data_IF_533456132227
#
_entry.id   IF_533456132227
#
_cell.length_a   1.000
_cell.length_b   1.000
_cell.length_c   1.000
_cell.angle_alpha   90.00
_cell.angle_beta   90.00
_cell.angle_gamma   90.00
#
_symmetry.space_group_name_H-M   'P 1'
#
loop_
_entity.id
_entity.type
_entity.pdbx_description
1 polymer ?
#
# COMPACT_ATOMS: atom_id res chain seq x y z
N UNK A 1 20.94 15.28 -9.74
CA UNK A 1 19.66 15.46 -9.66
C UNK A 1 19.43 15.14 -8.57
N UNK A 2 18.57 15.39 -7.57
CA UNK A 2 17.87 15.32 -6.37
C UNK A 2 16.61 14.49 -6.92
N UNK A 3 16.74 13.48 -7.22
CA UNK A 3 15.38 12.16 -7.40
C UNK A 3 14.48 12.40 -6.22
N UNK A 4 13.65 12.65 -6.22
CA UNK A 4 11.92 12.65 -5.70
C UNK A 4 11.42 11.33 -5.83
N UNK A 5 12.16 10.53 -4.20
CA UNK A 5 11.31 9.29 -4.19
C UNK A 5 10.12 9.21 -3.79
N UNK A 6 9.74 8.26 -4.69
CA UNK A 6 8.10 7.54 -4.44
C UNK A 6 8.35 6.81 -3.40
N UNK A 7 7.58 6.68 -2.12
CA UNK A 7 7.59 5.66 -0.83
C UNK A 7 6.51 5.29 -0.85
N UNK A 8 6.28 3.91 -0.99
CA UNK A 8 5.05 2.50 -1.04
C UNK A 8 5.19 1.84 0.29
N UNK A 9 4.23 2.04 1.44
CA UNK A 9 4.15 1.34 2.67
C UNK A 9 3.19 0.99 3.43
N UNK A 10 2.68 -0.28 3.22
CA UNK A 10 1.54 -1.53 4.07
C UNK A 10 1.44 -1.01 6.00
N UNK A 11 0.22 -0.95 6.46
CA UNK A 11 0.50 -0.85 7.40
C UNK A 11 -1.16 -1.26 8.37
N UNK A 12 -0.93 -2.29 8.89
CA UNK A 12 -2.11 -2.30 9.93
C UNK A 12 -2.87 -0.85 10.33
N UNK A 13 -4.38 -0.70 10.14
CA UNK A 13 -5.06 0.69 11.18
C UNK A 13 -5.58 -0.69 12.17
N UNK A 14 -4.71 -0.66 13.42
CA UNK A 14 -5.43 -1.10 14.75
C UNK A 14 -6.33 -0.50 15.59
N UNK A 15 -7.10 0.70 15.12
CA UNK A 15 -8.09 1.13 15.55
C UNK A 15 -9.47 0.63 15.15
N UNK A 16 -9.28 0.11 14.03
CA UNK A 16 -10.48 -0.48 13.58
C UNK A 16 -10.34 -2.15 13.11
N UNK A 17 -10.05 -2.57 14.59
CA UNK A 17 -10.27 -4.46 14.54
C UNK A 17 -12.14 -4.13 14.40
N UNK A 18 -12.49 -5.15 13.66
CA UNK A 18 -13.72 -5.55 13.79
C UNK A 18 -13.83 -6.49 14.36
N UNK A 19 -15.35 -6.96 14.48
CA UNK A 19 -15.75 -8.12 15.37
C UNK A 19 -15.40 -9.74 15.10
N UNK A 20 -14.52 -10.06 14.12
CA UNK A 20 -13.39 -11.47 13.89
C UNK A 20 -12.33 -11.04 14.74
N UNK A 21 -11.75 -10.03 15.47
CA UNK A 21 -10.49 -9.68 15.97
C UNK A 21 -9.47 -9.28 14.69
N UNK A 22 -9.77 -9.17 13.49
CA UNK A 22 -8.96 -8.54 12.38
C UNK A 22 -9.02 -7.41 12.32
N UNK A 23 -7.50 -6.98 11.59
CA UNK A 23 -7.50 -5.55 11.63
C UNK A 23 -7.17 -4.88 9.94
N UNK A 24 -7.86 -4.01 9.19
CA UNK A 24 -7.51 -3.71 8.00
C UNK A 24 -6.41 -3.23 7.57
N UNK A 25 -5.70 -3.88 6.18
CA UNK A 25 -4.17 -3.34 6.13
C UNK A 25 -4.72 -1.58 5.12
N UNK A 26 -3.95 -1.21 5.11
CA UNK A 26 -3.83 0.79 4.71
C UNK A 26 -2.50 0.14 3.74
N UNK A 27 -2.51 1.05 2.93
CA UNK A 27 -1.57 1.68 2.28
C UNK A 27 -1.37 2.90 2.25
N UNK A 28 0.21 3.76 2.20
CA UNK A 28 0.50 4.87 2.36
C UNK A 28 1.43 5.38 1.39
N UNK A 29 1.30 6.08 0.69
CA UNK A 29 2.01 6.89 -0.25
C UNK A 29 2.67 7.90 0.14
N UNK A 30 3.77 8.27 -0.28
CA UNK A 30 4.52 9.95 0.39
C UNK A 30 5.37 9.83 -1.02
N UNK A 31 5.20 11.12 -1.52
CA UNK A 31 6.19 12.09 -2.49
C UNK A 31 6.52 13.58 -1.80
N UNK A 32 7.39 13.88 -2.75
CA UNK A 32 7.47 15.70 -2.13
C UNK A 32 7.10 15.75 -0.91
N UNK A 33 6.95 15.14 0.30
CA UNK A 33 6.60 15.80 1.43
C UNK A 33 4.80 15.15 1.88
N UNK A 34 4.32 15.56 1.17
CA UNK A 34 2.42 14.87 0.30
C UNK A 34 2.80 13.72 0.82
N UNK A 35 1.45 13.34 1.81
CA UNK A 35 0.82 11.70 1.85
C UNK A 35 -0.26 11.43 1.30
N UNK A 36 -0.53 10.69 1.21
CA UNK A 36 -2.01 9.71 0.79
C UNK A 36 -2.06 8.50 1.02
N UNK A 37 -3.28 8.23 1.98
CA UNK A 37 -3.66 7.10 2.30
C UNK A 37 -4.72 6.53 1.99
N UNK A 38 -4.88 4.94 1.17
CA UNK A 38 -5.86 4.52 0.90
C UNK A 38 -6.62 2.71 1.57
N UNK A 39 -7.24 2.54 1.29
CA UNK A 39 -7.59 1.36 1.74
C UNK A 39 -7.22 -0.02 0.91
N UNK A 40 -7.11 -1.02 1.00
CA UNK A 40 -6.33 -2.13 0.48
C UNK A 40 -7.49 -3.14 0.34
N UNK A 41 -8.36 -2.96 1.22
CA UNK A 41 -9.33 -4.12 1.12
C UNK A 41 -9.15 -5.14 1.84
N UNK A 42 -7.90 -5.33 2.35
CA UNK A 42 -7.00 -6.80 2.93
C UNK A 42 -7.51 -6.58 4.42
N UNK A 43 -7.65 -8.28 5.11
CA UNK A 43 -7.40 -7.46 6.68
C UNK A 43 -7.03 -8.68 6.97
N UNK A 44 -6.72 -8.35 8.40
CA UNK A 44 -5.07 -9.36 8.97
C UNK A 44 -5.75 -9.17 10.38
N UNK A 45 -5.46 -10.79 10.77
CA UNK A 45 -4.65 -10.88 12.45
C UNK A 45 -3.84 -10.06 13.25
N UNK A 46 -4.11 -9.02 14.00
CA UNK A 46 -2.71 -8.07 14.14
C UNK A 46 -1.33 -8.86 14.78
N UNK A 47 -1.42 -9.98 15.22
CA UNK A 47 -0.08 -10.69 15.23
C UNK A 47 0.27 -11.55 13.98
N UNK A 48 -0.55 -11.70 13.12
CA UNK A 48 0.15 -12.21 11.63
C UNK A 48 0.99 -10.83 10.58
N UNK A 49 0.72 -9.97 11.39
CA UNK A 49 1.14 -8.73 9.91
C UNK A 49 3.03 -8.82 10.37
N UNK A 50 4.11 -8.56 9.77
CA UNK A 50 5.29 -8.18 9.83
C UNK A 50 5.03 -6.95 9.46
N UNK A 51 5.53 -5.97 10.32
CA UNK A 51 5.64 -4.62 9.76
C UNK A 51 6.71 -4.47 9.35
N UNK A 52 8.03 -5.18 9.61
CA UNK A 52 9.22 -4.74 9.11
C UNK A 52 9.45 -5.29 7.67
N UNK A 53 9.00 -6.05 7.35
CA UNK A 53 8.91 -6.89 6.28
C UNK A 53 7.63 -6.61 5.38
N UNK A 54 7.08 -6.14 5.49
CA UNK A 54 5.83 -5.26 5.04
C UNK A 54 4.51 -6.54 4.58
N UNK A 55 4.25 -7.46 5.36
CA UNK A 55 3.47 -8.62 4.54
C UNK A 55 3.44 -9.51 5.67
N UNK A 56 2.43 -10.50 5.54
CA UNK A 56 2.17 -11.54 6.60
C UNK A 56 3.27 -12.41 7.06
N UNK A 57 3.01 -13.13 8.32
CA UNK A 57 3.93 -13.58 8.62
C UNK A 57 3.29 -15.40 7.90
N UNK A 58 2.27 -16.08 8.09
CA UNK A 58 1.87 -17.41 7.93
C UNK A 58 2.06 -17.44 6.63
N UNK A 59 2.40 -19.09 6.39
CA UNK A 59 2.39 -19.43 5.04
C UNK A 59 0.86 -20.13 4.39
N UNK A 60 -0.01 -19.76 5.41
CA UNK A 60 -1.16 -20.15 5.24
C UNK A 60 -1.57 -19.39 3.62
N UNK A 61 -2.31 -20.03 2.63
CA UNK A 61 -2.75 -20.37 1.51
C UNK A 61 -3.75 -18.17 1.52
N UNK A 62 -4.23 -18.27 2.61
CA UNK A 62 -5.11 -16.55 2.55
C UNK A 62 -3.97 -15.88 3.18
N UNK A 63 -3.46 -15.92 3.58
CA UNK A 63 -2.30 -14.80 3.83
C UNK A 63 -0.96 -15.04 2.93
N UNK A 64 -0.56 -16.38 1.70
CA UNK A 64 -0.08 -16.00 1.32
C UNK A 64 -0.77 -14.94 -0.55
N UNK A 65 -2.02 -15.11 -0.33
CA UNK A 65 -2.87 -14.01 -1.47
C UNK A 65 -2.92 -13.04 -0.85
N UNK A 66 -3.14 -12.16 0.21
CA UNK A 66 -2.79 -11.26 0.77
C UNK A 66 -1.76 -10.82 0.38
N UNK A 67 -0.84 -11.20 0.44
CA UNK A 67 1.00 -10.70 0.20
C UNK A 67 0.62 -11.02 -1.35
N UNK A 68 0.53 -11.14 -2.01
CA UNK A 68 -0.07 -11.03 -3.71
C UNK A 68 -0.33 -9.86 -3.99
N UNK A 69 -1.89 -9.74 -3.40
CA UNK A 69 -2.65 -8.38 -3.54
C UNK A 69 -1.73 -7.22 -3.22
N UNK A 70 -1.19 -7.29 -1.74
CA UNK A 70 -0.39 -5.96 -1.45
C UNK A 70 1.16 -5.91 -2.77
N UNK A 71 1.91 -6.86 -2.66
CA UNK A 71 2.42 -7.01 -4.02
C UNK A 71 2.22 -6.56 -5.98
N UNK A 72 0.90 -6.76 -6.11
CA UNK A 72 0.03 -6.13 -7.00
C UNK A 72 -0.49 -4.53 -6.93
N UNK A 73 -0.83 -4.12 -5.72
CA UNK A 73 -1.15 -2.91 -5.36
C UNK A 73 0.44 -2.48 -5.41
N UNK A 74 1.34 -2.14 -4.68
CA UNK A 74 2.99 -1.23 -4.94
C UNK A 74 3.26 -1.62 -6.62
N UNK A 75 3.48 -3.00 -7.46
CA UNK A 75 3.48 -2.92 -8.52
C UNK A 75 3.01 -1.86 -9.51
N UNK A 76 1.84 -1.53 -9.33
CA UNK A 76 0.78 -0.88 -9.84
C UNK A 76 1.07 0.68 -9.67
N UNK A 77 1.29 0.87 -8.18
CA UNK A 77 1.76 2.28 -8.03
C UNK A 77 2.95 2.65 -8.50
N UNK A 78 4.23 1.92 -8.50
CA UNK A 78 4.82 1.98 -8.98
C UNK A 78 5.66 2.43 -10.79
N UNK A 79 4.63 1.32 -11.35
CA UNK A 79 4.54 1.57 -12.28
C UNK A 79 3.89 2.88 -13.02
N UNK A 80 2.85 3.26 -12.12
CA UNK A 80 2.21 4.51 -12.84
C UNK A 80 3.02 5.56 -12.69
N UNK A 81 4.14 5.51 -11.83
CA UNK A 81 5.07 6.42 -10.89
C UNK A 81 5.60 6.67 -12.41
N UNK A 82 6.36 5.93 -12.71
CA UNK A 82 7.51 5.48 -14.22
C UNK A 82 7.28 5.99 -15.14
N UNK A 83 5.93 5.13 -15.55
CA UNK A 83 5.36 6.22 -16.62
C UNK A 83 4.88 7.83 -16.90
N UNK A 84 4.25 8.32 -15.71
CA UNK A 84 4.12 9.53 -15.00
C UNK A 84 5.67 10.41 -15.46
N UNK A 85 6.71 9.40 -14.90
CA UNK A 85 8.27 10.12 -14.89
C UNK A 85 8.17 10.28 -16.28
N UNK A 86 8.18 9.32 -17.22
CA UNK A 86 8.81 9.03 -18.89
C UNK A 86 7.60 10.29 -19.56
N UNK A 87 6.46 10.31 -19.48
CA UNK A 87 5.80 11.67 -20.11
C UNK A 87 6.51 12.78 -19.78
N UNK A 88 7.24 13.40 -19.04
CA UNK A 88 7.61 14.45 -18.37
C UNK A 88 6.10 15.43 -17.66
N UNK A 89 5.39 14.53 -17.41
CA UNK A 89 4.14 15.24 -16.80
C UNK A 89 4.58 14.95 -15.25
N UNK A 90 4.60 16.08 -14.48
CA UNK A 90 4.89 16.52 -12.97
C UNK A 90 4.05 15.02 -12.11
N UNK A 91 4.39 14.30 -11.56
CA UNK A 91 4.13 13.39 -10.58
C UNK A 91 3.30 14.07 -9.43
N UNK A 92 1.59 14.24 -9.35
CA UNK A 92 0.76 14.51 -8.21
C UNK A 92 0.37 13.33 -7.78
N UNK A 93 0.37 13.31 -6.22
CA UNK A 93 -0.11 12.14 -5.46
C UNK A 93 -1.73 11.98 -5.74
N UNK A 94 -2.30 13.31 -5.93
CA UNK A 94 -4.10 13.58 -6.31
C UNK A 94 -4.20 13.13 -7.23
N UNK A 95 -3.66 12.68 -8.47
CA UNK A 95 -4.65 12.62 -9.29
C UNK A 95 -5.23 10.96 -9.75
N UNK A 96 -4.52 10.73 -8.56
CA UNK A 96 -4.94 8.67 -8.14
C UNK A 96 -6.31 8.33 -7.39
N UNK A 97 -7.17 9.37 -7.87
CA UNK A 97 -8.82 9.48 -7.37
C UNK A 97 -10.21 9.55 -7.96
N UNK A 98 -9.28 9.28 -9.58
CA UNK A 98 -11.05 9.68 -10.71
C UNK A 98 -11.07 7.49 -11.17
N UNK A 99 -12.19 7.06 -10.23
CA UNK A 99 -12.59 6.25 -10.60
C UNK A 99 -12.91 5.26 -9.23
N UNK A 100 -13.53 4.95 -8.65
CA UNK A 100 -14.20 4.44 -7.86
C UNK A 100 -15.29 5.49 -7.25
#
# INVERSE_FOLDING_TARGET
MNQKTLSVLFYLNKSKVNSKGVCPIKCRMTFNKRRKEFSTGEFIGSLEWNAKKQKTYSNTIANQQINLQLEIISVNIKKAYLQLQMLDVAFGVEKYLLNT
#
